data_IF_908151136026
#
_entry.id   IF_908151136026
#
_cell.length_a   1.000
_cell.length_b   1.000
_cell.length_c   1.000
_cell.angle_alpha   90.00
_cell.angle_beta   90.00
_cell.angle_gamma   90.00
#
_symmetry.space_group_name_H-M   'P 1'
#
loop_
_entity.id
_entity.type
_entity.pdbx_description
1 polymer ?
#
# COMPACT_ATOMS: atom_id res chain seq x y z
N UNK A 1 -18.31 -4.63 -16.77
CA UNK A 1 -17.08 -5.51 -16.46
C UNK A 1 -17.67 -6.45 -15.67
N UNK A 2 -17.37 -7.95 -15.35
CA UNK A 2 -18.32 -8.81 -14.62
C UNK A 2 -17.34 -8.84 -13.34
N UNK A 3 -18.31 -8.66 -11.90
CA UNK A 3 -17.47 -8.33 -10.78
C UNK A 3 -16.88 -9.58 -10.37
N UNK A 4 -17.12 -11.14 -10.86
CA UNK A 4 -16.50 -11.96 -10.55
C UNK A 4 -16.18 -12.99 -11.91
N UNK A 5 -14.90 -13.46 -12.31
CA UNK A 5 -14.68 -14.70 -13.17
C UNK A 5 -15.41 -15.88 -13.35
N UNK A 6 -15.43 -16.02 -11.97
CA UNK A 6 -16.20 -17.35 -11.54
C UNK A 6 -17.03 -17.39 -11.12
N UNK A 7 -18.57 -18.55 -11.17
CA UNK A 7 -19.47 -19.08 -10.59
C UNK A 7 -19.54 -18.76 -9.27
N UNK A 8 -20.28 -17.54 -8.58
CA UNK A 8 -20.25 -16.98 -7.26
C UNK A 8 -20.03 -18.30 -6.05
N UNK A 9 -21.38 -19.60 -6.51
CA UNK A 9 -21.47 -20.63 -5.85
C UNK A 9 -20.43 -21.33 -5.27
N UNK A 10 -19.40 -21.15 -6.25
CA UNK A 10 -18.17 -21.67 -5.92
C UNK A 10 -17.16 -21.22 -5.39
N UNK A 11 -17.85 -19.82 -4.83
CA UNK A 11 -16.44 -18.83 -3.98
C UNK A 11 -16.85 -18.87 -2.55
N UNK A 12 -15.67 -18.95 -2.03
CA UNK A 12 -16.39 -18.76 0.12
C UNK A 12 -16.20 -17.45 0.22
N UNK A 13 -16.90 -16.74 1.25
CA UNK A 13 -17.01 -15.50 2.07
C UNK A 13 -15.63 -14.81 2.18
N UNK A 14 -14.53 -15.69 1.99
CA UNK A 14 -12.83 -15.00 2.13
C UNK A 14 -12.71 -14.36 1.01
N UNK A 15 -13.22 -15.44 0.15
CA UNK A 15 -12.39 -14.75 -1.15
C UNK A 15 -13.83 -13.91 -2.19
N UNK A 16 -15.00 -13.63 -1.96
CA UNK A 16 -15.48 -12.84 -1.99
C UNK A 16 -15.18 -11.38 -1.35
N UNK A 17 -14.75 -11.60 -0.16
CA UNK A 17 -14.62 -10.26 0.21
C UNK A 17 -13.02 -9.45 0.20
N UNK A 18 -12.31 -10.72 -0.46
CA UNK A 18 -10.68 -10.07 -1.01
C UNK A 18 -11.11 -9.61 -2.31
N UNK A 19 -12.08 -10.04 -3.28
CA UNK A 19 -12.44 -9.61 -4.28
C UNK A 19 -13.16 -7.93 -4.06
N UNK A 20 -14.31 -8.09 -3.28
CA UNK A 20 -14.50 -6.58 -2.69
C UNK A 20 -13.53 -5.64 -2.61
N UNK A 21 -12.59 -6.02 -1.56
CA UNK A 21 -10.99 -4.50 -1.50
C UNK A 21 -10.45 -4.73 -3.00
N UNK A 22 -10.51 -5.69 -3.59
CA UNK A 22 -9.24 -5.95 -4.92
C UNK A 22 -10.05 -4.23 -5.59
N UNK A 23 -11.25 -5.06 -5.89
CA UNK A 23 -12.17 -3.80 -6.47
C UNK A 23 -12.17 -2.43 -6.43
N UNK A 24 -12.66 -2.37 -4.97
CA UNK A 24 -12.36 -1.05 -4.37
C UNK A 24 -11.08 -0.72 -4.52
N UNK A 25 -9.93 -1.05 -4.13
CA UNK A 25 -8.52 -0.43 -4.51
C UNK A 25 -8.82 -0.31 -6.02
N UNK A 26 -8.57 -1.11 -6.67
CA UNK A 26 -8.87 -0.88 -8.21
C UNK A 26 -9.25 0.84 -8.52
N UNK A 27 -10.66 0.73 -8.09
CA UNK A 27 -11.13 1.94 -8.42
C UNK A 27 -10.51 3.21 -8.08
N UNK A 28 -10.30 3.12 -6.93
CA UNK A 28 -8.97 4.47 -5.71
C UNK A 28 -8.52 4.66 -6.92
N UNK A 29 -7.23 3.62 -7.50
CA UNK A 29 -6.30 4.17 -8.16
C UNK A 29 -6.26 4.49 -9.60
N UNK A 30 -7.69 4.08 -10.26
CA UNK A 30 -7.77 4.63 -11.30
C UNK A 30 -8.30 6.11 -10.81
N UNK A 31 -9.40 6.57 -10.39
CA UNK A 31 -9.47 7.77 -9.54
C UNK A 31 -8.38 8.86 -9.65
N UNK A 32 -7.33 7.98 -8.71
CA UNK A 32 -6.19 9.15 -8.27
C UNK A 32 -5.81 9.59 -9.96
N UNK A 33 -5.66 8.27 -11.01
CA UNK A 33 -4.96 8.40 -12.53
C UNK A 33 -5.78 9.42 -13.34
N UNK A 34 -6.99 9.53 -13.16
CA UNK A 34 -7.95 10.50 -13.85
C UNK A 34 -7.94 11.68 -13.62
N UNK A 35 -8.20 12.02 -11.94
CA UNK A 35 -7.93 13.10 -11.12
C UNK A 35 -6.84 13.74 -11.74
N UNK A 36 -5.70 13.23 -11.53
CA UNK A 36 -4.41 13.90 -11.51
C UNK A 36 -4.18 14.24 -13.13
N UNK A 37 -4.89 13.63 -14.22
CA UNK A 37 -4.52 14.06 -15.63
C UNK A 37 -5.48 15.27 -15.71
N UNK A 38 -6.55 15.33 -15.42
CA UNK A 38 -7.52 16.78 -15.31
C UNK A 38 -6.87 17.79 -14.49
N UNK A 39 -6.02 17.39 -13.50
CA UNK A 39 -5.69 18.11 -12.73
C UNK A 39 -4.47 19.59 -13.93
N UNK A 40 -3.98 18.24 -14.49
CA UNK A 40 -3.04 19.08 -15.33
C UNK A 40 -3.33 19.51 -16.87
N UNK A 41 -4.36 18.97 -16.77
CA UNK A 41 -5.46 19.45 -18.65
C UNK A 41 -6.04 20.82 -17.92
N UNK A 42 -6.49 21.03 -16.71
CA UNK A 42 -7.83 21.97 -16.35
C UNK A 42 -7.11 23.46 -16.54
N UNK A 43 -7.55 24.32 -17.51
CA UNK A 43 -6.85 25.93 -16.84
C UNK A 43 -8.08 26.50 -16.18
N UNK A 44 -9.34 25.59 -15.40
CA UNK A 44 -10.03 26.84 -13.96
C UNK A 44 -8.97 26.11 -13.10
N UNK A 45 -9.00 27.38 -12.13
CA UNK A 45 -8.19 27.29 -10.92
C UNK A 45 -8.64 26.75 -9.59
N UNK A 46 -10.00 26.86 -9.31
CA UNK A 46 -11.01 26.50 -8.68
C UNK A 46 -11.42 24.90 -9.08
N UNK A 47 -11.52 24.39 -10.43
CA UNK A 47 -11.52 22.99 -10.55
C UNK A 47 -10.85 22.23 -10.36
N UNK A 48 -9.41 23.02 -10.66
CA UNK A 48 -8.42 21.98 -9.95
C UNK A 48 -7.70 22.17 -8.56
N UNK A 49 -8.60 23.03 -8.02
CA UNK A 49 -7.91 22.70 -6.13
C UNK A 49 -9.10 21.92 -6.14
N UNK A 50 -10.36 21.51 -6.25
CA UNK A 50 -11.27 20.62 -6.01
C UNK A 50 -10.95 19.15 -6.64
N UNK A 51 -10.32 18.83 -8.02
CA UNK A 51 -9.78 17.48 -8.06
C UNK A 51 -8.05 17.25 -7.80
N UNK A 52 -7.55 18.09 -7.36
CA UNK A 52 -6.36 17.93 -6.63
C UNK A 52 -6.79 17.24 -4.77
N UNK A 53 -8.00 17.77 -4.18
CA UNK A 53 -8.23 17.30 -2.82
C UNK A 53 -8.24 16.37 -3.55
N UNK A 54 -9.49 16.16 -4.23
CA UNK A 54 -10.00 14.68 -4.23
C UNK A 54 -9.68 13.71 -4.61
N UNK A 55 -7.99 13.71 -5.74
CA UNK A 55 -6.81 12.73 -5.97
C UNK A 55 -6.62 12.43 -4.48
N UNK A 56 -5.85 13.43 -3.97
CA UNK A 56 -5.00 13.07 -2.59
C UNK A 56 -5.71 12.38 -1.43
N UNK A 57 -7.54 12.68 -1.47
CA UNK A 57 -8.37 11.56 -0.10
C UNK A 57 -8.06 9.80 -0.96
N UNK A 58 -8.79 9.89 -2.40
CA UNK A 58 -8.85 8.50 -3.28
C UNK A 58 -7.49 7.83 -2.23
N UNK A 59 -5.73 8.59 -2.50
CA UNK A 59 -4.99 7.75 -2.29
C UNK A 59 -4.73 7.47 -0.52
N UNK A 60 -5.60 7.95 0.36
CA UNK A 60 -6.39 7.49 1.83
C UNK A 60 -6.83 6.50 1.20
N UNK A 61 -7.58 6.43 0.83
CA UNK A 61 -8.97 5.34 0.56
C UNK A 61 -8.23 4.31 0.17
N UNK A 62 -7.32 3.91 -1.10
CA UNK A 62 -6.87 2.98 -1.59
C UNK A 62 -5.81 2.81 -0.29
N UNK A 63 -4.77 3.72 0.66
CA UNK A 63 -4.01 2.25 1.60
C UNK A 63 -4.87 2.01 2.58
N UNK A 64 -6.10 2.69 2.96
CA UNK A 64 -6.89 1.83 4.04
C UNK A 64 -7.36 0.32 3.56
N UNK A 65 -7.53 0.24 1.95
CA UNK A 65 -7.80 -1.09 1.21
C UNK A 65 -6.81 -1.87 1.25
N UNK A 66 -5.96 -1.24 1.10
CA UNK A 66 -4.76 -2.10 0.81
C UNK A 66 -4.29 -3.05 2.20
N UNK A 67 -3.85 -2.12 3.27
CA UNK A 67 -3.61 -2.50 4.74
C UNK A 67 -4.72 -3.35 4.89
N UNK A 68 -6.13 -3.15 4.90
CA UNK A 68 -7.05 -4.70 4.73
C UNK A 68 -6.61 -5.96 4.50
N UNK A 69 -6.54 -5.64 2.67
CA UNK A 69 -5.48 -6.65 2.29
C UNK A 69 -4.72 -7.14 3.03
N UNK A 70 -3.55 -6.99 3.12
CA UNK A 70 -2.47 -6.73 4.22
C UNK A 70 -2.48 -7.91 5.10
N UNK A 71 -3.65 -7.28 5.97
CA UNK A 71 -4.22 -8.84 7.33
C UNK A 71 -4.73 -9.63 6.95
N UNK A 72 -5.02 -9.56 5.59
CA UNK A 72 -6.13 -10.66 5.43
C UNK A 72 -5.80 -11.89 4.24
N UNK A 73 -4.34 -11.47 3.55
CA UNK A 73 -4.17 -12.63 2.37
C UNK A 73 -2.66 -12.44 2.45
N UNK A 74 -1.88 -13.32 3.16
CA UNK A 74 -0.84 -13.54 3.56
C UNK A 74 1.01 -13.43 2.82
N UNK A 75 0.03 -13.71 1.21
CA UNK A 75 1.25 -13.18 0.54
C UNK A 75 1.44 -11.37 -0.05
N UNK A 76 0.25 -10.88 0.55
CA UNK A 76 0.07 -9.26 0.57
C UNK A 76 1.41 -8.85 1.82
N UNK A 77 1.04 -9.04 3.14
CA UNK A 77 2.20 -9.00 3.73
C UNK A 77 3.58 -9.34 4.03
N UNK A 78 3.81 -10.57 3.22
CA UNK A 78 5.17 -10.55 2.48
C UNK A 78 5.60 -9.88 1.85
N UNK A 79 5.02 -9.92 0.74
CA UNK A 79 5.59 -8.73 -0.47
C UNK A 79 5.47 -7.14 0.33
N UNK A 80 4.61 -6.84 0.99
CA UNK A 80 4.85 -5.41 1.00
C UNK A 80 5.52 -4.81 2.38
N UNK A 81 6.15 -5.68 3.12
CA UNK A 81 6.96 -5.20 3.64
C UNK A 81 8.83 -5.60 3.09
N UNK A 82 8.41 -6.47 2.25
CA UNK A 82 10.04 -6.18 1.46
C UNK A 82 10.34 -5.31 0.55
N UNK A 83 9.14 -4.36 -0.33
CA UNK A 83 9.00 -3.75 -0.58
C UNK A 83 9.11 -2.14 -0.79
N UNK A 84 7.78 -1.97 0.71
CA UNK A 84 7.73 -0.60 1.33
C UNK A 84 8.68 -0.07 1.76
N UNK A 85 9.05 1.23 2.25
CA UNK A 85 9.19 2.16 3.28
C UNK A 85 11.28 1.64 2.72
N UNK A 86 11.93 0.98 1.63
CA UNK A 86 13.25 0.75 1.51
C UNK A 86 13.49 1.71 0.82
N UNK A 87 14.90 2.32 1.26
CA UNK A 87 15.84 2.22 0.50
C UNK A 87 16.64 1.50 -0.56
N UNK A 88 16.76 2.30 -1.50
CA UNK A 88 18.12 2.05 -2.46
C UNK A 88 17.28 1.47 -4.16
N UNK A 89 17.29 0.39 -4.60
CA UNK A 89 16.63 -0.15 -5.89
C UNK A 89 15.80 -1.38 -5.67
N UNK A 90 14.62 -0.93 -5.98
CA UNK A 90 13.45 -1.36 -5.92
C UNK A 90 13.53 -3.35 -6.51
N UNK A 91 14.14 -3.27 -7.43
CA UNK A 91 14.66 -4.64 -8.30
C UNK A 91 15.43 -5.47 -7.42
N UNK A 92 16.38 -4.57 -6.26
CA UNK A 92 17.08 -5.49 -5.60
C UNK A 92 16.62 -5.97 -4.05
N UNK A 93 15.33 -4.68 -3.90
CA UNK A 93 14.74 -5.00 -2.74
C UNK A 93 14.72 -6.92 -1.86
N UNK A 94 14.04 -7.67 -2.84
CA UNK A 94 14.08 -9.04 -2.61
C UNK A 94 15.98 -9.58 -1.94
N UNK A 95 16.91 -9.17 -2.44
CA UNK A 95 17.94 -9.49 -2.13
C UNK A 95 18.69 -9.01 -0.97
N UNK A 96 18.35 -7.77 -0.60
CA UNK A 96 18.65 -7.38 0.52
C UNK A 96 18.27 -8.04 2.41
N UNK A 97 16.75 -8.33 1.43
CA UNK A 97 16.25 -8.99 3.19
C UNK A 97 16.89 -10.55 3.90
N UNK A 98 17.77 -10.68 2.72
CA UNK A 98 19.06 -11.92 2.94
C UNK A 98 19.66 -11.73 4.22
N UNK A 99 19.89 -9.88 4.88
CA UNK A 99 20.90 -9.75 5.64
C UNK A 99 20.18 -9.57 7.19
N UNK A 100 20.38 -10.37 7.96
CA UNK A 100 20.13 -10.23 9.36
C UNK A 100 21.42 -8.49 9.67
N UNK A 101 20.21 -7.47 9.98
CA UNK A 101 21.17 -6.34 10.66
C UNK A 101 21.88 -7.12 11.97
N UNK A 102 23.09 -6.80 12.01
CA UNK A 102 24.16 -7.49 13.03
C UNK A 102 23.69 -6.36 13.94
N UNK A 103 23.13 -5.91 14.77
CA UNK A 103 22.98 -5.13 15.84
C UNK A 103 24.57 -5.11 16.47
N UNK A 104 24.97 -3.81 15.72
CA UNK A 104 26.27 -2.94 16.63
C UNK A 104 26.15 -2.55 17.90
N UNK A 105 26.15 -3.29 18.86
CA UNK A 105 25.99 -2.90 20.49
C UNK A 105 27.17 -2.22 21.11
N UNK A 106 27.46 -1.31 20.33
CA UNK A 106 28.56 -0.43 21.01
C UNK A 106 28.47 0.72 22.10
N UNK A 107 28.12 0.56 23.13
CA UNK A 107 28.28 1.65 23.76
C UNK A 107 27.41 1.69 25.42
N UNK A 108 27.36 -0.01 25.66
CA UNK A 108 26.74 -0.15 27.25
C UNK A 108 27.88 0.22 28.43
N UNK A 109 28.30 1.80 28.79
CA UNK A 109 29.37 2.11 30.52
C UNK A 109 28.53 1.59 30.90
N UNK A 110 29.18 0.35 31.44
CA UNK A 110 28.70 0.15 32.73
C UNK A 110 29.75 0.97 33.79
N UNK A 111 29.35 2.24 34.25
CA UNK A 111 30.15 2.83 35.20
C UNK A 111 28.61 3.50 35.84
N UNK A 112 28.43 3.03 37.05
CA UNK A 112 28.07 3.54 38.48
C UNK A 112 27.27 2.82 39.14
N UNK A 113 27.85 1.51 39.56
CA UNK A 113 27.14 0.89 40.82
C UNK A 113 28.59 0.40 41.33
N UNK A 114 28.96 1.43 42.88
CA UNK A 114 29.24 1.07 43.54
C UNK A 114 29.22 2.33 44.72
N UNK A 115 28.32 1.87 45.64
CA UNK A 115 28.35 2.20 47.28
C UNK A 115 27.83 3.65 47.69
#
# INVERSE_FOLDING_TARGET
MAQYHEPIELLDEKTMNITRAINSLKEELEAVDWYNQRVAATSDPELKGIMAHNRDEEIEHACMAIEWLRRNMDKWDEELRTYLFVDGSILEAEENEAAPESVNISGIHIGDLKK
#
